data_IF_183050102818
#
_entry.id   IF_183050102818
#
_cell.length_a   1.000
_cell.length_b   1.000
_cell.length_c   1.000
_cell.angle_alpha   90.00
_cell.angle_beta   90.00
_cell.angle_gamma   90.00
#
_symmetry.space_group_name_H-M   'P 1'
#
loop_
_entity.id
_entity.type
_entity.pdbx_description
1 polymer ?
#
# COMPACT_ATOMS: atom_id res chain seq x y z
N UNK A 1 14.70 18.26 -21.47
CA UNK A 1 14.54 16.61 -21.29
C UNK A 1 14.44 16.34 -19.89
N UNK A 2 14.52 17.05 -18.96
CA UNK A 2 13.76 17.36 -17.75
C UNK A 2 12.76 16.71 -17.28
N UNK A 3 11.82 17.78 -17.85
CA UNK A 3 10.42 17.43 -17.70
C UNK A 3 9.58 16.64 -18.14
N UNK A 4 10.42 15.72 -19.39
CA UNK A 4 9.86 14.69 -20.10
C UNK A 4 9.99 13.66 -19.30
N UNK A 5 11.34 13.49 -18.45
CA UNK A 5 11.43 12.62 -17.74
C UNK A 5 10.95 12.46 -16.08
N UNK A 6 10.18 13.62 -15.56
CA UNK A 6 9.24 13.67 -14.79
C UNK A 6 7.74 13.37 -15.03
N UNK A 7 7.53 13.80 -16.30
CA UNK A 7 6.54 13.67 -16.71
C UNK A 7 5.69 11.77 -16.88
N UNK A 8 7.20 11.02 -17.50
CA UNK A 8 6.91 9.77 -17.46
C UNK A 8 6.78 8.81 -16.21
N UNK A 9 7.31 9.68 -15.47
CA UNK A 9 7.48 8.99 -13.75
C UNK A 9 6.31 9.15 -13.41
N UNK A 10 5.56 10.22 -13.10
CA UNK A 10 4.28 10.45 -12.55
C UNK A 10 3.28 10.01 -13.44
N UNK A 11 3.46 10.31 -14.66
CA UNK A 11 2.38 9.24 -15.63
C UNK A 11 2.38 8.04 -15.09
N UNK A 12 3.74 6.88 -14.99
CA UNK A 12 3.91 5.73 -14.58
C UNK A 12 2.65 5.76 -13.26
N UNK A 13 3.83 6.06 -12.27
CA UNK A 13 3.15 6.04 -11.25
C UNK A 13 1.19 6.07 -10.77
N UNK A 14 1.32 7.38 -11.07
CA UNK A 14 -0.52 7.96 -10.95
C UNK A 14 -1.23 7.69 -11.66
N UNK A 15 -1.09 7.35 -13.28
CA UNK A 15 -2.44 6.82 -14.48
C UNK A 15 -2.78 5.72 -13.68
N UNK A 16 -2.40 4.60 -13.28
CA UNK A 16 -3.17 3.38 -12.54
C UNK A 16 -3.96 3.87 -11.32
N UNK A 17 -3.84 5.02 -10.57
CA UNK A 17 -4.88 5.56 -9.47
C UNK A 17 -6.04 6.31 -10.33
N UNK A 18 -5.42 7.08 -11.35
CA UNK A 18 -6.86 7.63 -12.06
C UNK A 18 -7.66 6.53 -12.56
N UNK A 19 -6.79 5.45 -13.68
CA UNK A 19 -7.85 4.70 -14.08
C UNK A 19 -8.79 3.91 -12.80
N UNK A 20 -8.11 3.36 -12.37
CA UNK A 20 -8.74 2.47 -10.87
C UNK A 20 -9.95 3.59 -10.30
N UNK A 21 -10.23 4.91 -9.86
CA UNK A 21 -10.96 6.05 -9.40
C UNK A 21 -11.80 5.79 -10.60
N UNK A 22 -11.85 5.98 -11.86
CA UNK A 22 -12.73 6.55 -12.93
C UNK A 22 -13.48 5.00 -13.35
N UNK A 23 -12.88 3.97 -13.22
CA UNK A 23 -13.34 2.73 -14.21
C UNK A 23 -14.03 1.60 -12.86
N UNK A 24 -13.88 1.79 -11.32
CA UNK A 24 -14.51 1.30 -10.10
C UNK A 24 -15.63 1.82 -9.85
N UNK A 25 -16.24 2.84 -10.76
CA UNK A 25 -17.42 3.63 -10.65
C UNK A 25 -17.91 4.26 -9.39
N UNK A 26 -16.80 4.83 -8.23
CA UNK A 26 -16.12 5.75 -7.51
C UNK A 26 -17.00 7.13 -7.76
N UNK A 27 -16.65 7.77 -8.94
CA UNK A 27 -16.72 8.79 -9.71
C UNK A 27 -18.47 9.14 -9.62
N UNK A 28 -19.15 8.14 -9.54
CA UNK A 28 -21.03 8.03 -9.34
C UNK A 28 -20.75 8.32 -8.10
N UNK A 29 -20.09 8.30 -6.86
CA UNK A 29 -20.53 7.83 -5.74
C UNK A 29 -19.88 9.87 -5.02
N UNK A 30 -19.71 10.62 -5.81
CA UNK A 30 -19.01 12.01 -5.73
C UNK A 30 -17.88 11.68 -4.37
N UNK A 31 -17.27 10.24 -4.67
CA UNK A 31 -16.27 9.85 -3.51
C UNK A 31 -14.91 10.91 -3.59
N UNK A 32 -14.66 11.72 -4.01
CA UNK A 32 -13.35 12.56 -4.45
C UNK A 32 -12.87 12.84 -2.63
N UNK A 33 -14.23 13.47 -2.18
CA UNK A 33 -14.18 14.00 -0.65
C UNK A 33 -13.81 12.36 0.13
N UNK A 34 -14.10 11.38 -0.13
CA UNK A 34 -14.00 10.25 0.73
C UNK A 34 -12.71 9.73 0.68
N UNK A 35 -12.17 9.76 -0.56
CA UNK A 35 -10.52 9.57 -0.97
C UNK A 35 -10.00 10.40 -0.25
N UNK A 36 -10.23 11.60 -0.44
CA UNK A 36 -9.49 12.90 0.46
C UNK A 36 -9.23 12.76 1.58
N UNK A 37 -10.32 11.94 2.42
CA UNK A 37 -10.38 12.01 4.11
C UNK A 37 -9.47 10.70 4.36
N UNK A 38 -9.46 9.98 3.07
CA UNK A 38 -8.52 8.89 3.71
C UNK A 38 -6.86 8.90 3.45
N UNK A 39 -6.77 9.84 2.72
CA UNK A 39 -5.30 10.36 2.83
C UNK A 39 -5.13 11.01 3.73
N UNK A 40 -5.57 11.82 4.19
CA UNK A 40 -5.67 12.81 5.30
C UNK A 40 -5.33 11.60 6.80
N UNK A 41 -6.04 10.61 6.67
CA UNK A 41 -6.30 9.53 7.77
C UNK A 41 -4.66 8.84 7.76
N UNK A 42 -4.00 8.55 5.92
CA UNK A 42 -2.41 8.25 6.01
C UNK A 42 -1.49 8.83 6.80
N UNK A 43 -1.63 9.92 6.32
CA UNK A 43 -0.77 11.19 6.77
C UNK A 43 -1.03 10.87 8.06
N UNK A 44 -1.92 10.99 9.14
CA UNK A 44 -1.92 10.90 10.97
C UNK A 44 -1.12 9.30 11.17
N UNK A 45 -1.63 8.47 10.47
CA UNK A 45 -0.98 7.36 11.18
C UNK A 45 0.22 6.93 10.64
N UNK A 46 0.49 7.60 9.16
CA UNK A 46 2.34 7.78 9.25
C UNK A 46 2.95 8.36 10.05
N UNK A 47 2.57 9.85 10.77
CA UNK A 47 2.92 10.65 11.55
C UNK A 47 3.37 9.71 13.19
N UNK A 48 2.17 8.81 13.61
CA UNK A 48 2.42 8.23 14.56
C UNK A 48 3.47 7.07 14.22
N UNK A 49 3.52 6.35 13.38
CA UNK A 49 4.39 5.61 12.63
C UNK A 49 5.58 5.75 13.05
N UNK A 50 5.94 6.98 12.35
CA UNK A 50 7.29 7.67 12.42
C UNK A 50 7.53 8.09 13.95
N UNK A 51 6.91 8.10 14.83
CA UNK A 51 7.23 8.43 16.10
C UNK A 51 7.74 7.35 16.82
N UNK A 52 6.72 6.31 16.46
CA UNK A 52 6.90 5.48 17.01
C UNK A 52 8.52 4.27 16.90
N UNK A 53 8.73 4.37 15.60
CA UNK A 53 10.08 4.19 15.37
C UNK A 53 11.08 5.31 15.49
N UNK A 54 10.82 6.46 15.65
CA UNK A 54 12.18 7.12 16.56
C UNK A 54 12.31 6.91 17.44
N UNK A 55 11.15 7.00 18.52
CA UNK A 55 10.92 6.62 20.07
C UNK A 55 11.80 5.31 20.00
N UNK A 56 11.40 3.99 19.83
CA UNK A 56 11.63 3.00 20.39
C UNK A 56 13.12 1.93 19.43
N UNK A 57 12.94 2.54 18.39
CA UNK A 57 14.59 1.92 17.00
C UNK A 57 15.25 2.81 16.88
N UNK A 58 16.18 3.55 17.56
CA UNK A 58 17.33 4.26 18.04
C UNK A 58 17.95 4.00 16.55
N UNK A 59 18.65 4.87 15.84
CA UNK A 59 19.77 4.45 14.79
C UNK A 59 20.71 4.20 15.54
N UNK A 60 20.90 2.46 15.53
CA UNK A 60 22.24 1.85 16.27
C UNK A 60 23.08 1.85 15.06
N UNK A 61 24.66 1.82 15.18
CA UNK A 61 25.20 1.99 14.23
C UNK A 61 25.81 0.61 13.98
N UNK A 62 25.39 0.01 14.21
CA UNK A 62 25.43 -1.72 13.96
C UNK A 62 25.44 -1.93 12.40
N UNK A 63 26.42 -2.16 11.44
CA UNK A 63 26.74 -2.29 10.51
C UNK A 63 26.64 -3.98 10.07
N UNK A 64 25.41 -4.04 9.72
CA UNK A 64 24.33 -5.54 9.89
C UNK A 64 23.24 -6.06 9.52
N UNK A 65 22.46 -6.43 8.72
CA UNK A 65 21.03 -7.05 8.39
C UNK A 65 21.11 -7.96 9.50
N UNK A 66 20.15 -7.39 10.67
CA UNK A 66 19.61 -8.10 11.95
C UNK A 66 18.37 -8.57 11.78
N UNK A 67 18.00 -10.22 11.92
CA UNK A 67 16.92 -10.88 11.37
C UNK A 67 15.43 -9.52 12.56
N UNK A 68 16.35 -9.94 14.06
CA UNK A 68 14.93 -9.83 14.52
C UNK A 68 14.59 -7.98 14.70
N UNK A 69 15.65 -7.20 15.35
CA UNK A 69 15.19 -5.26 14.91
C UNK A 69 14.55 -5.24 13.59
N UNK A 70 14.78 -5.59 12.43
CA UNK A 70 14.06 -5.69 11.23
C UNK A 70 12.65 -5.95 11.19
N UNK A 71 12.38 -7.48 11.11
CA UNK A 71 11.44 -7.79 12.06
C UNK A 71 10.25 -6.63 12.66
N UNK A 72 11.04 -6.31 14.21
CA UNK A 72 10.37 -5.41 14.45
C UNK A 72 9.85 -3.89 13.96
N UNK A 73 11.09 -3.70 13.14
CA UNK A 73 10.91 -2.51 12.77
C UNK A 73 9.44 -2.59 11.79
N UNK A 74 9.47 -3.61 10.84
CA UNK A 74 8.35 -4.21 10.02
C UNK A 74 7.27 -4.49 10.41
N UNK A 75 7.04 -4.23 11.62
CA UNK A 75 5.58 -4.85 12.83
C UNK A 75 4.78 -3.54 13.15
N UNK A 76 5.24 -2.52 12.89
CA UNK A 76 5.03 -1.05 13.09
C UNK A 76 4.08 -0.68 11.52
N UNK A 77 4.46 -1.78 10.58
CA UNK A 77 3.14 -1.63 9.53
C UNK A 77 1.84 -2.04 10.11
N UNK A 78 2.00 -2.36 11.29
CA UNK A 78 0.35 -2.92 11.59
C UNK A 78 -0.66 -1.49 12.27
N UNK A 79 0.24 -0.71 12.62
CA UNK A 79 -0.50 0.86 12.40
C UNK A 79 -1.12 1.54 10.97
N UNK A 80 -0.69 1.25 9.98
CA UNK A 80 -1.43 1.33 9.47
C UNK A 80 -2.61 0.51 8.61
N UNK A 81 -2.05 -0.25 9.20
CA UNK A 81 -3.87 -1.07 9.34
C UNK A 81 -5.08 -1.33 9.96
N UNK A 82 -4.15 -0.67 11.49
CA UNK A 82 -5.24 -0.08 12.25
C UNK A 82 -6.22 0.85 11.57
N UNK A 83 -4.93 1.92 11.24
CA UNK A 83 -5.76 3.14 10.60
C UNK A 83 -6.50 2.93 9.46
N UNK A 84 -6.20 2.24 8.70
CA UNK A 84 -7.06 1.97 7.47
C UNK A 84 -8.14 1.82 8.47
N UNK A 85 -8.18 0.95 9.63
CA UNK A 85 -9.64 0.05 9.69
C UNK A 85 -10.33 1.20 10.73
N UNK A 86 -9.78 1.93 10.96
CA UNK A 86 -10.67 3.30 11.60
C UNK A 86 -11.22 4.29 10.69
N UNK A 87 -10.27 4.39 9.87
CA UNK A 87 -10.99 5.26 8.78
C UNK A 87 -12.12 4.75 7.99
N UNK A 88 -11.75 3.37 7.64
CA UNK A 88 -12.93 2.94 6.76
C UNK A 88 -14.44 2.71 7.74
N UNK A 89 -14.35 2.56 9.10
CA UNK A 89 -15.04 2.45 9.82
C UNK A 89 -16.18 4.06 10.66
N UNK A 90 -14.95 4.52 10.88
CA UNK A 90 -15.59 5.88 11.52
C UNK A 90 -15.73 7.71 10.58
N UNK A 91 -14.50 7.46 9.53
CA UNK A 91 -14.76 8.48 8.54
C UNK A 91 -15.42 8.67 7.55
N UNK A 92 -15.02 7.36 6.68
CA UNK A 92 -16.03 6.85 5.44
C UNK A 92 -17.50 6.63 5.60
N UNK A 93 -18.19 7.01 5.05
CA UNK A 93 -19.67 7.10 4.77
C UNK A 93 -20.48 6.50 3.61
N UNK A 94 -21.20 5.88 3.76
CA UNK A 94 -21.83 4.83 2.25
C UNK A 94 -22.09 3.31 2.09
N UNK A 95 -21.96 2.61 1.47
CA UNK A 95 -21.82 1.22 1.02
C UNK A 95 -20.52 0.60 1.30
N UNK A 96 -20.15 -0.37 2.40
CA UNK A 96 -18.87 -1.34 2.54
C UNK A 96 -18.00 -1.19 1.24
N UNK A 97 -18.71 -1.80 0.25
CA UNK A 97 -17.80 -1.63 -1.09
C UNK A 97 -17.17 -0.35 -1.73
N UNK A 98 -17.86 0.66 -1.83
CA UNK A 98 -17.16 1.96 -1.90
C UNK A 98 -16.02 2.58 -0.82
N UNK A 99 -16.62 2.13 0.21
CA UNK A 99 -15.86 2.30 1.54
C UNK A 99 -14.17 1.90 1.08
N UNK A 100 -14.14 0.49 0.93
CA UNK A 100 -12.69 -0.10 1.32
C UNK A 100 -12.23 0.36 -0.22
N UNK A 101 -12.67 0.42 -1.59
CA UNK A 101 -12.32 1.12 -2.57
C UNK A 101 -11.88 2.36 -2.42
N UNK A 102 -12.27 3.55 -2.20
CA UNK A 102 -12.11 5.14 -1.78
C UNK A 102 -10.80 4.80 -0.86
N UNK A 103 -11.35 3.87 0.45
CA UNK A 103 -10.05 4.25 1.39
C UNK A 103 -8.68 3.58 1.01
N UNK A 104 -8.47 2.41 0.04
CA UNK A 104 -7.04 1.87 -0.10
C UNK A 104 -6.48 2.97 -1.70
N UNK A 105 -7.91 3.66 -2.28
CA UNK A 105 -7.41 4.88 -3.39
C UNK A 105 -6.72 5.71 -3.11
N UNK A 106 -7.36 6.21 -1.75
CA UNK A 106 -7.07 7.34 -1.26
C UNK A 106 -5.87 7.54 -0.54
N UNK A 107 -5.56 6.37 0.41
CA UNK A 107 -4.58 5.86 1.26
C UNK A 107 -3.19 5.91 0.77
N UNK A 108 -3.26 4.58 -0.70
CA UNK A 108 -2.83 4.27 -1.76
C UNK A 108 -2.03 5.42 -2.20
N UNK A 109 -2.59 6.81 -3.15
CA UNK A 109 -2.32 7.41 -3.54
C UNK A 109 -1.44 9.01 -2.90
N UNK A 110 -2.17 8.63 -1.48
CA UNK A 110 -1.23 9.67 -0.13
C UNK A 110 0.25 9.07 0.19
N UNK A 111 0.42 7.39 0.27
CA UNK A 111 1.80 6.92 0.55
C UNK A 111 2.37 6.93 -0.84
N UNK A 112 1.84 6.87 -2.28
CA UNK A 112 2.74 7.32 -3.11
C UNK A 112 2.89 8.44 -2.97
N UNK A 113 2.54 9.63 -3.04
CA UNK A 113 2.49 11.31 -3.00
C UNK A 113 3.79 11.37 -2.10
N UNK A 114 3.40 11.00 -0.73
CA UNK A 114 4.63 10.64 0.47
C UNK A 114 5.94 10.38 0.06
N UNK A 115 5.96 9.34 -0.34
CA UNK A 115 7.08 8.65 -0.83
C UNK A 115 7.96 8.98 -2.25
N UNK A 116 7.22 8.56 -3.42
CA UNK A 116 7.85 9.32 -4.52
C UNK A 116 8.09 10.58 -5.15
N UNK A 117 6.63 11.31 -4.61
CA UNK A 117 6.65 12.61 -5.73
C UNK A 117 7.74 13.25 -5.65
N UNK A 118 8.56 13.60 -4.11
CA UNK A 118 9.63 14.37 -4.17
C UNK A 118 10.93 13.95 -4.71
N UNK A 119 10.88 12.55 -4.70
CA UNK A 119 12.37 11.65 -5.60
C UNK A 119 12.08 11.90 -7.40
N UNK A 120 10.71 12.25 -7.62
CA UNK A 120 10.58 12.09 -9.34
C UNK A 120 10.87 13.47 -9.40
N UNK A 121 10.44 14.45 -8.27
CA UNK A 121 10.98 16.16 -8.70
C UNK A 121 12.47 16.19 -8.82
N UNK A 122 13.31 15.41 -7.26
CA UNK A 122 14.50 15.58 -7.63
C UNK A 122 15.43 15.55 -8.79
N UNK A 123 14.91 13.83 -8.96
CA UNK A 123 15.12 12.69 -9.65
C UNK A 123 15.21 13.36 -11.51
N UNK A 124 14.05 14.43 -11.63
CA UNK A 124 13.94 15.14 -12.88
C UNK A 124 14.77 16.46 -13.39
N UNK A 125 15.49 16.85 -11.99
CA UNK A 125 16.42 17.92 -11.84
C UNK A 125 18.01 17.25 -12.21
N UNK A 126 18.24 16.11 -11.96
CA UNK A 126 19.49 15.07 -12.38
C UNK A 126 19.43 15.49 -14.51
N UNK A 127 21.24 15.43 -14.47
CA UNK A 127 21.63 16.14 -15.57
C UNK A 127 21.65 14.51 -16.83
N UNK A 128 21.59 13.46 -15.92
CA UNK A 128 21.58 12.42 -16.73
C UNK A 128 20.39 11.29 -16.23
N UNK A 129 19.32 10.91 -16.63
CA UNK A 129 18.49 9.89 -16.41
C UNK A 129 18.90 8.22 -16.43
N UNK A 130 18.69 8.28 -14.90
CA UNK A 130 18.90 6.76 -14.55
C UNK A 130 17.76 5.79 -14.51
N UNK A 131 17.42 4.54 -14.83
CA UNK A 131 16.50 3.49 -14.97
C UNK A 131 15.93 3.29 -13.77
N UNK A 132 16.81 3.34 -12.69
CA UNK A 132 15.73 3.45 -10.91
C UNK A 132 14.66 4.15 -10.79
N UNK A 133 14.72 5.47 -11.75
CA UNK A 133 13.03 6.38 -11.56
C UNK A 133 12.11 5.68 -11.92
N UNK A 134 12.33 4.93 -13.08
CA UNK A 134 11.34 3.89 -13.67
C UNK A 134 10.42 2.94 -12.52
N UNK A 135 11.80 2.12 -12.51
CA UNK A 135 11.60 1.14 -11.33
C UNK A 135 10.98 1.48 -10.03
N UNK A 136 11.27 2.77 -9.15
CA UNK A 136 10.61 3.71 -8.42
C UNK A 136 9.39 4.12 -8.51
N UNK A 137 8.73 4.07 -9.96
CA UNK A 137 7.22 4.60 -10.55
C UNK A 137 6.65 3.65 -10.67
N UNK A 138 7.64 2.20 -11.39
CA UNK A 138 6.55 0.99 -11.40
C UNK A 138 6.22 0.27 -9.96
N UNK A 139 7.39 0.18 -8.96
CA UNK A 139 7.49 -0.34 -7.96
C UNK A 139 6.20 0.75 -7.07
N UNK A 140 5.84 2.03 -7.12
CA UNK A 140 4.85 2.95 -6.65
C UNK A 140 3.20 2.44 -7.31
N UNK A 141 3.54 2.09 -8.64
CA UNK A 141 1.69 1.54 -8.78
C UNK A 141 1.85 0.02 -8.79
N UNK A 142 2.89 -1.10 -8.24
CA UNK A 142 2.44 -1.97 -7.71
C UNK A 142 2.12 -1.91 -5.58
N UNK A 143 2.63 -1.02 -5.44
CA UNK A 143 2.21 -0.46 -3.75
C UNK A 143 0.84 -0.16 -3.93
N UNK A 144 0.04 0.22 -5.00
CA UNK A 144 -1.07 0.30 -5.19
C UNK A 144 -2.36 -0.54 -5.06
N UNK A 145 -1.87 -1.69 -5.88
CA UNK A 145 -2.52 -3.05 -5.91
C UNK A 145 -2.61 -3.56 -4.52
N UNK A 146 -1.12 -3.70 -3.66
CA UNK A 146 -0.75 -4.08 -2.46
C UNK A 146 -2.06 -2.76 -1.32
N UNK A 147 -1.78 -1.83 -1.34
CA UNK A 147 -2.73 -1.30 -0.28
C UNK A 147 -4.78 -1.22 -0.61
N UNK A 148 -4.82 -1.52 -1.99
CA UNK A 148 -6.45 -1.77 -2.30
C UNK A 148 -6.43 -3.12 -1.87
N UNK A 149 -5.91 -4.56 -2.23
CA UNK A 149 -6.01 -5.14 -1.34
C UNK A 149 -6.07 -5.49 0.19
N UNK A 150 -5.10 -5.00 0.83
CA UNK A 150 -5.08 -4.38 2.22
C UNK A 150 -6.14 -4.04 2.59
N UNK A 151 -6.87 -2.63 2.01
CA UNK A 151 -8.03 -2.15 2.05
C UNK A 151 -9.40 -3.05 2.01
N UNK A 152 -9.42 -3.90 0.87
CA UNK A 152 -10.67 -4.89 0.82
C UNK A 152 -10.61 -6.37 2.24
N UNK A 153 -8.87 -6.90 2.41
CA UNK A 153 -8.67 -7.64 3.83
C UNK A 153 -9.01 -7.00 4.83
N UNK A 154 -9.11 -6.24 5.17
CA UNK A 154 -9.13 -5.00 6.67
C UNK A 154 -11.01 -4.79 6.68
N UNK A 155 -11.75 -4.49 5.69
CA UNK A 155 -12.85 -4.85 5.43
C UNK A 155 -13.89 -5.87 5.96
N UNK A 156 -13.13 -6.72 5.01
CA UNK A 156 -13.59 -8.51 5.04
C UNK A 156 -13.24 -9.17 6.10
N UNK A 157 -12.30 -8.85 7.53
CA UNK A 157 -11.82 -9.68 8.04
C UNK A 157 -12.81 -9.18 9.49
N UNK A 158 -13.79 -8.62 9.24
CA UNK A 158 -14.72 -7.65 10.03
C UNK A 158 -16.06 -8.04 9.28
N UNK A 159 -16.18 -8.82 8.72
CA UNK A 159 -17.57 -9.49 7.86
C UNK A 159 -17.57 -11.12 7.43
N UNK A 160 -16.01 -11.51 7.75
CA UNK A 160 -16.16 -12.82 6.77
C UNK A 160 -16.11 -13.66 7.56
N UNK A 161 -16.79 -14.92 6.94
CA UNK A 161 -16.67 -16.17 7.39
C UNK A 161 -15.52 -16.99 7.44
N UNK A 162 -14.39 -16.98 6.24
CA UNK A 162 -13.63 -17.52 6.28
C UNK A 162 -12.01 -16.64 7.43
N UNK A 163 -12.39 -16.16 8.35
CA UNK A 163 -11.45 -15.50 9.54
C UNK A 163 -10.13 -16.13 8.95
N UNK A 164 -9.62 -17.11 9.44
CA UNK A 164 -8.36 -17.85 8.93
C UNK A 164 -7.60 -16.95 7.88
N UNK A 165 -8.00 -17.33 6.96
CA UNK A 165 -7.65 -17.40 5.39
C UNK A 165 -7.27 -15.93 5.52
N UNK A 166 -8.06 -14.79 6.05
CA UNK A 166 -7.93 -13.14 5.18
C UNK A 166 -7.09 -12.92 6.50
N UNK A 167 -7.25 -13.19 7.91
CA UNK A 167 -6.23 -12.89 8.64
C UNK A 167 -4.35 -12.95 8.12
N UNK A 168 -4.39 -14.88 7.58
CA UNK A 168 -3.12 -15.22 7.30
C UNK A 168 -2.94 -14.03 6.22
N UNK A 169 -3.46 -13.62 5.02
CA UNK A 169 -3.17 -12.81 4.16
C UNK A 169 -2.98 -11.11 4.70
N UNK A 170 -3.65 -10.67 5.85
CA UNK A 170 -3.59 -9.76 6.30
C UNK A 170 -2.10 -9.05 6.99
N UNK A 171 -2.00 -10.03 7.94
CA UNK A 171 -0.63 -10.55 8.48
C UNK A 171 1.05 -10.69 7.50
N UNK A 172 0.39 -11.14 6.38
CA UNK A 172 1.04 -11.18 4.75
C UNK A 172 1.45 -9.58 4.48
N UNK A 173 0.41 -8.69 4.45
CA UNK A 173 0.12 -7.30 3.68
C UNK A 173 1.17 -6.66 4.70
N UNK A 174 1.19 -7.02 5.98
CA UNK A 174 1.78 -6.16 7.35
C UNK A 174 3.39 -6.42 6.92
N UNK A 175 3.85 -7.88 6.80
CA UNK A 175 5.34 -8.28 6.95
C UNK A 175 5.95 -8.02 5.17
N UNK A 176 5.26 -7.01 4.35
CA UNK A 176 5.61 -7.11 3.13
C UNK A 176 7.18 -6.11 2.83
N UNK A 177 7.32 -5.13 3.43
CA UNK A 177 8.34 -4.63 4.13
C UNK A 177 9.53 -5.51 4.30
N UNK A 178 9.82 -6.27 5.31
CA UNK A 178 10.04 -7.41 5.65
C UNK A 178 10.73 -8.02 4.88
N UNK A 179 9.69 -8.62 4.00
CA UNK A 179 9.92 -9.37 3.24
C UNK A 179 10.88 -8.84 1.80
N UNK A 180 10.94 -7.47 1.25
CA UNK A 180 11.41 -6.93 0.34
C UNK A 180 12.80 -6.90 0.88
N UNK A 181 13.03 -6.71 2.48
CA UNK A 181 14.31 -6.62 3.15
C UNK A 181 14.95 -7.69 3.06
N UNK A 182 14.18 -8.32 3.34
CA UNK A 182 14.83 -10.12 2.96
C UNK A 182 15.52 -10.26 1.81
N UNK A 183 14.77 -10.37 0.95
CA UNK A 183 15.09 -10.82 -0.60
C UNK A 183 16.30 -9.79 -1.42
N UNK A 184 16.53 -8.58 -0.61
CA UNK A 184 17.19 -7.35 -1.00
C UNK A 184 18.59 -7.57 -0.32
N UNK A 185 18.81 -8.45 0.75
CA UNK A 185 19.38 -7.76 2.02
C UNK A 185 20.14 -9.83 2.08
N UNK A 186 19.25 -10.96 1.97
CA UNK A 186 19.50 -12.11 1.93
C UNK A 186 20.00 -12.49 0.77
N UNK A 187 19.32 -12.84 -0.18
CA UNK A 187 19.11 -13.06 -1.50
C UNK A 187 19.51 -11.95 -2.64
N UNK A 188 20.20 -11.07 -2.43
CA UNK A 188 20.65 -9.80 -3.18
C UNK A 188 19.80 -9.64 -4.65
N UNK A 189 18.52 -9.61 -4.23
CA UNK A 189 17.96 -8.88 -5.17
C UNK A 189 17.74 -7.97 -5.42
N UNK A 190 18.09 -7.00 -6.35
CA UNK A 190 18.27 -5.74 -7.09
C UNK A 190 17.35 -5.46 -8.36
N UNK A 191 17.41 -3.84 -8.74
CA UNK A 191 16.88 -3.41 -9.86
C UNK A 191 15.94 -4.52 -10.65
N UNK A 192 15.70 -4.58 -11.34
CA UNK A 192 14.29 -5.27 -12.09
C UNK A 192 13.66 -6.51 -11.58
N UNK A 193 14.72 -7.36 -11.02
CA UNK A 193 14.18 -8.34 -10.42
C UNK A 193 13.15 -8.29 -8.60
N UNK A 194 14.27 -6.82 -8.20
CA UNK A 194 13.00 -6.09 -7.01
C UNK A 194 11.79 -6.31 -7.74
N UNK A 195 11.92 -4.85 -8.71
CA UNK A 195 10.32 -4.96 -9.49
C UNK A 195 9.53 -5.95 -9.60
N UNK A 196 10.05 -6.68 -10.27
CA UNK A 196 8.86 -8.06 -10.53
C UNK A 196 8.63 -9.46 -9.05
N UNK A 197 9.60 -8.95 -8.10
CA UNK A 197 9.29 -9.61 -7.11
C UNK A 197 8.07 -9.00 -6.19
N UNK A 198 8.31 -7.79 -6.32
CA UNK A 198 7.46 -6.27 -5.75
C UNK A 198 5.85 -6.88 -6.07
N UNK A 199 6.09 -6.97 -7.60
CA UNK A 199 4.70 -7.53 -8.43
C UNK A 199 3.76 -8.90 -8.51
N UNK A 200 5.25 -9.97 -8.40
CA UNK A 200 4.81 -10.89 -7.89
C UNK A 200 3.85 -11.15 -6.57
N UNK A 201 4.61 -10.46 -5.68
CA UNK A 201 3.96 -10.17 -4.34
C UNK A 201 2.50 -9.01 -3.96
N UNK A 202 2.66 -8.52 -4.57
CA UNK A 202 1.02 -7.66 -5.07
C UNK A 202 0.14 -8.27 -5.57
N UNK A 203 0.46 -8.81 -6.51
CA UNK A 203 -0.65 -9.83 -7.37
C UNK A 203 -0.69 -10.98 -6.60
N UNK A 204 -0.26 -11.32 -5.99
CA UNK A 204 -0.37 -13.00 -4.87
C UNK A 204 -1.13 -12.38 -3.74
N UNK A 205 -1.04 -11.17 -2.90
CA UNK A 205 -2.12 -10.85 -2.36
C UNK A 205 -3.14 -10.83 -2.55
N UNK A 206 -3.21 -9.49 -4.02
CA UNK A 206 -4.71 -9.24 -5.05
C UNK A 206 -5.69 -10.71 -5.26
N UNK A 207 -4.92 -11.65 -5.89
CA UNK A 207 -5.51 -12.71 -6.14
C UNK A 207 -5.65 -13.71 -4.93
N UNK A 208 -5.07 -13.46 -3.88
CA UNK A 208 -5.68 -14.27 -2.06
C UNK A 208 -6.95 -13.52 -1.72
N UNK A 209 -6.93 -12.69 -1.99
CA UNK A 209 -7.91 -11.44 -1.47
C UNK A 209 -9.10 -11.44 -2.07
N UNK A 210 -9.28 -11.74 -3.63
CA UNK A 210 -10.55 -12.07 -4.54
C UNK A 210 -10.83 -13.32 -3.94
N UNK A 211 -10.17 -14.32 -4.08
CA UNK A 211 -10.63 -15.95 -3.65
C UNK A 211 -11.06 -15.63 -2.00
N UNK A 212 -10.62 -14.99 -1.28
CA UNK A 212 -11.45 -14.76 -0.29
C UNK A 212 -12.69 -13.96 -0.14
N UNK A 213 -12.70 -13.02 -1.13
CA UNK A 213 -14.35 -12.64 -1.34
C UNK A 213 -15.17 -13.92 -1.91
N UNK A 214 -14.68 -14.30 -2.89
CA UNK A 214 -15.30 -15.53 -3.43
C UNK A 214 -15.89 -16.31 -2.18
N UNK A 215 -15.19 -16.67 -1.15
CA UNK A 215 -15.25 -17.88 -0.43
C UNK A 215 -16.19 -17.03 0.37
N UNK A 216 -16.14 -16.08 0.60
CA UNK A 216 -17.21 -15.02 1.95
C UNK A 216 -18.81 -14.68 1.08
N UNK A 217 -18.58 -14.82 -0.47
CA UNK A 217 -20.04 -14.68 -0.95
C UNK A 217 -20.75 -16.08 -0.87
N UNK A 218 -19.82 -17.34 -0.82
CA UNK A 218 -20.55 -18.49 -0.57
C UNK A 218 -21.36 -18.80 0.73
N UNK A 219 -20.97 -17.78 2.15
CA UNK A 219 -21.74 -18.18 2.90
C UNK A 219 -22.87 -17.34 3.21
N UNK A 220 -23.95 -17.60 3.47
CA UNK A 220 -25.10 -16.53 4.03
C UNK A 220 -24.80 -15.42 4.90
N UNK A 221 -24.78 -14.71 4.26
CA UNK A 221 -25.30 -13.09 5.61
C UNK A 221 -26.03 -13.20 6.26
N UNK A 222 -25.91 -13.51 7.79
CA UNK A 222 -27.00 -13.19 8.74
C UNK A 222 -27.09 -11.46 8.37
N UNK A 223 -28.49 -11.21 7.77
CA UNK A 223 -28.59 -9.70 8.15
C UNK A 223 -29.15 -9.68 9.67
N UNK A 224 -28.31 -8.83 10.34
CA UNK A 224 -28.54 -8.10 11.31
C UNK A 224 -29.37 -6.67 11.24
#
# INVERSE_FOLDING_TARGET
>A
MTFFHFINCVTLAYAPYFIAYKYSGLNEYSSFWRCAQASGGYFLTQLIKLLLLATFFPATDAEGFSFLPELLKSSADVVDVIGMHIVMTHLLNGKGEVRFLAGGLGWGAAHSVASSFILFWVGARASAFSWRWIQMAMDSSFDLILFVAMAALTWMATRAASRHLVFVLLTACVFHSFVYQVLFSVFGVRGWLMVLARFVYSAAIASGAFLAYSVAGSVPQKRD
#
